data_IF_924770612190
#
_entry.id   IF_924770612190
#
_cell.length_a   1.000
_cell.length_b   1.000
_cell.length_c   1.000
_cell.angle_alpha   90.00
_cell.angle_beta   90.00
_cell.angle_gamma   90.00
#
_symmetry.space_group_name_H-M   'P 1'
#
loop_
_entity.id
_entity.type
_entity.pdbx_description
1 polymer ?
#
# COMPACT_ATOMS: atom_id res chain seq x y z
N UNK A 1 -17.61 6.82 -6.31
CA UNK A 1 -16.71 5.53 -5.85
C UNK A 1 -16.14 4.88 -7.00
N UNK A 2 -14.72 4.75 -7.41
CA UNK A 2 -14.58 4.12 -8.90
C UNK A 2 -13.80 2.32 -8.09
N UNK A 3 -14.19 1.94 -9.00
CA UNK A 3 -13.84 0.13 -8.67
C UNK A 3 -12.69 -0.21 -9.53
N UNK A 4 -12.04 -0.83 -9.05
CA UNK A 4 -11.20 -1.44 -10.10
C UNK A 4 -10.50 -2.93 -10.21
N UNK A 5 -10.60 -3.62 -11.08
CA UNK A 5 -9.85 -4.85 -11.18
C UNK A 5 -8.13 -5.45 -10.90
N UNK A 6 -7.68 -5.42 -10.05
CA UNK A 6 -6.15 -5.21 -10.44
C UNK A 6 -6.05 -6.67 -10.91
N UNK A 7 -5.00 -6.61 -11.74
CA UNK A 7 -4.63 -7.52 -12.65
C UNK A 7 -3.20 -8.14 -12.35
N UNK A 8 -2.41 -8.33 -11.27
CA UNK A 8 -0.73 -8.78 -10.58
C UNK A 8 -0.48 -9.52 -11.81
N UNK A 9 -1.01 -10.32 -13.23
CA UNK A 9 -0.45 -11.16 -14.31
C UNK A 9 0.16 -10.35 -15.04
N UNK A 10 -0.17 -8.97 -14.77
CA UNK A 10 0.42 -8.11 -15.99
C UNK A 10 1.65 -7.33 -15.18
N UNK A 11 2.28 -7.51 -14.39
CA UNK A 11 3.46 -7.41 -13.65
C UNK A 11 4.96 -8.15 -14.71
N UNK A 12 5.51 -7.13 -14.81
CA UNK A 12 7.25 -7.65 -15.25
C UNK A 12 7.81 -8.52 -14.47
N UNK A 13 8.71 -9.48 -14.52
CA UNK A 13 9.09 -9.94 -14.02
C UNK A 13 10.17 -8.88 -12.47
N UNK A 14 10.65 -8.17 -12.55
CA UNK A 14 11.20 -6.97 -12.34
C UNK A 14 10.30 -6.59 -11.05
N UNK A 15 8.69 -6.32 -10.90
CA UNK A 15 8.29 -5.55 -10.54
C UNK A 15 7.51 -6.55 -9.18
N UNK A 16 7.79 -7.76 -9.98
CA UNK A 16 6.93 -8.72 -9.10
C UNK A 16 7.40 -9.20 -8.15
N UNK A 17 8.99 -9.52 -8.71
CA UNK A 17 10.16 -9.80 -8.01
C UNK A 17 10.41 -8.56 -6.14
N UNK A 18 10.04 -7.85 -6.59
CA UNK A 18 9.87 -6.70 -5.49
C UNK A 18 8.99 -6.58 -4.89
N UNK A 19 7.91 -6.78 -5.43
CA UNK A 19 6.97 -7.19 -4.36
C UNK A 19 6.83 -8.20 -3.99
N UNK A 20 6.99 -9.19 -3.64
CA UNK A 20 7.38 -10.68 -3.25
C UNK A 20 8.58 -11.00 -2.33
N UNK A 21 9.75 -9.46 -1.95
CA UNK A 21 10.87 -9.75 -0.96
C UNK A 21 10.09 -10.05 0.10
N UNK A 22 11.21 -11.27 0.95
CA UNK A 22 12.49 -12.01 0.55
C UNK A 22 12.04 -13.06 -0.07
N UNK A 23 11.10 -13.31 -0.47
CA UNK A 23 10.77 -14.93 -1.19
C UNK A 23 11.06 -15.09 -2.67
N UNK A 24 11.67 -14.16 -2.92
CA UNK A 24 12.28 -14.09 -4.75
C UNK A 24 12.42 -15.47 -5.43
N UNK A 25 13.10 -15.99 -4.83
CA UNK A 25 13.00 -17.50 -5.99
C UNK A 25 11.39 -18.11 -5.78
N UNK A 26 10.48 -18.71 -4.66
CA UNK A 26 9.43 -18.61 -4.91
C UNK A 26 8.25 -17.45 -5.84
N UNK A 27 8.85 -16.09 -5.63
CA UNK A 27 8.38 -15.50 -6.92
C UNK A 27 8.22 -15.60 -8.01
N UNK A 28 9.97 -15.74 -8.72
CA UNK A 28 9.86 -16.12 -9.58
C UNK A 28 9.25 -17.53 -10.50
N UNK A 29 9.21 -18.56 -9.62
CA UNK A 29 8.73 -19.69 -10.29
C UNK A 29 6.82 -19.15 -10.10
N UNK A 30 6.52 -18.62 -8.93
CA UNK A 30 5.05 -18.55 -9.18
C UNK A 30 4.78 -17.09 -10.74
N UNK A 31 5.49 -16.23 -10.86
CA UNK A 31 5.41 -15.54 -11.84
C UNK A 31 5.49 -16.21 -12.85
N UNK A 32 6.35 -17.19 -12.97
CA UNK A 32 6.86 -17.71 -14.38
C UNK A 32 5.39 -18.71 -14.72
N UNK A 33 4.99 -19.55 -13.65
CA UNK A 33 3.42 -20.23 -14.04
C UNK A 33 2.65 -19.30 -14.23
N UNK A 34 2.15 -18.62 -13.81
CA UNK A 34 1.47 -17.61 -14.71
C UNK A 34 1.64 -16.98 -15.80
N UNK A 35 2.99 -16.92 -16.35
CA UNK A 35 3.01 -16.18 -17.46
C UNK A 35 3.19 -17.55 -18.68
N UNK A 36 3.39 -18.82 -18.28
CA UNK A 36 3.16 -19.65 -19.05
C UNK A 36 1.71 -20.16 -18.99
N UNK A 37 0.39 -19.59 -18.30
CA UNK A 37 -0.90 -19.99 -17.93
C UNK A 37 -0.94 -21.56 -17.15
N UNK A 38 0.14 -22.11 -16.75
CA UNK A 38 -0.14 -23.53 -15.76
C UNK A 38 -0.60 -22.73 -14.27
N UNK A 39 -1.23 -21.44 -13.65
CA UNK A 39 -1.60 -20.67 -12.97
C UNK A 39 -3.07 -19.36 -13.30
N UNK A 40 -3.66 -19.41 -12.87
CA UNK A 40 -4.26 -17.86 -12.89
C UNK A 40 -4.83 -17.58 -11.24
N UNK A 41 -3.92 -16.43 -11.50
CA UNK A 41 -4.33 -15.26 -10.06
C UNK A 41 -5.77 -14.68 -10.20
N UNK A 42 -6.63 -15.26 -8.91
CA UNK A 42 -8.05 -14.61 -9.53
C UNK A 42 -7.22 -12.53 -8.74
N UNK A 43 -8.37 -11.79 -9.84
CA UNK A 43 -8.47 -10.57 -9.55
C UNK A 43 -8.79 -10.49 -8.39
N UNK A 44 -7.90 -9.25 -7.78
CA UNK A 44 -8.92 -8.42 -6.53
C UNK A 44 -9.40 -7.16 -7.06
N UNK A 45 -10.34 -6.49 -6.20
CA UNK A 45 -11.02 -5.54 -6.36
C UNK A 45 -10.87 -4.62 -5.50
N UNK A 46 -10.02 -3.21 -6.09
CA UNK A 46 -9.41 -2.24 -5.20
C UNK A 46 -10.10 -1.33 -5.24
N UNK A 47 -10.87 -0.29 -4.15
CA UNK A 47 -11.22 0.96 -4.51
C UNK A 47 -10.51 2.02 -4.21
N UNK A 48 -10.87 2.94 -5.68
CA UNK A 48 -9.77 3.83 -5.54
C UNK A 48 -11.50 5.04 -5.35
N UNK A 49 -11.59 5.90 -4.25
CA UNK A 49 -12.65 6.87 -4.14
C UNK A 49 -11.85 8.36 -4.98
N UNK A 50 -12.76 8.48 -5.93
CA UNK A 50 -12.11 10.06 -6.43
C UNK A 50 -11.30 11.50 -5.87
N UNK A 51 -12.31 11.45 -4.98
CA UNK A 51 -11.56 12.88 -3.68
C UNK A 51 -11.19 11.91 -2.46
N UNK A 52 -9.95 12.19 -1.83
CA UNK A 52 -9.37 11.73 -0.71
C UNK A 52 -10.35 12.17 0.22
N UNK A 53 -11.14 13.17 0.46
CA UNK A 53 -11.94 14.08 1.01
C UNK A 53 -12.98 12.87 1.61
N UNK A 54 -13.31 12.04 0.51
CA UNK A 54 -14.72 11.56 0.80
C UNK A 54 -13.83 10.09 1.72
N UNK A 55 -12.53 9.83 1.70
CA UNK A 55 -12.22 8.75 2.34
C UNK A 55 -11.80 9.00 3.81
N UNK A 56 -11.65 10.20 4.53
CA UNK A 56 -11.32 11.01 5.51
C UNK A 56 -12.96 10.58 6.50
N UNK A 57 -12.55 10.12 7.78
CA UNK A 57 -13.19 9.28 8.60
C UNK A 57 -12.03 10.21 10.01
N UNK A 58 -13.18 10.38 11.01
CA UNK A 58 -12.80 10.57 12.37
C UNK A 58 -12.40 9.33 13.31
N UNK A 59 -11.51 9.95 14.14
CA UNK A 59 -11.49 8.74 15.25
C UNK A 59 -12.03 7.66 15.78
N UNK A 60 -13.64 8.36 16.50
CA UNK A 60 -14.69 7.33 16.64
C UNK A 60 -15.39 6.14 15.78
N UNK A 61 -15.21 6.28 14.55
CA UNK A 61 -15.39 5.50 12.86
C UNK A 61 -14.12 4.77 13.10
N UNK A 62 -13.07 4.64 14.05
CA UNK A 62 -11.99 3.87 13.33
C UNK A 62 -12.53 2.58 15.17
N UNK A 63 -12.06 1.09 14.89
CA UNK A 63 -12.62 0.05 15.48
C UNK A 63 -11.98 0.39 16.76
N UNK A 64 -12.80 0.13 17.85
CA UNK A 64 -12.68 0.53 19.34
C UNK A 64 -11.03 0.15 19.59
N UNK A 65 -11.13 -1.63 18.85
CA UNK A 65 -9.95 -2.44 19.38
C UNK A 65 -8.27 -1.74 18.72
N UNK A 66 -8.34 -0.60 18.12
CA UNK A 66 -7.08 -0.35 16.67
C UNK A 66 -6.91 1.25 17.45
N UNK A 67 -8.58 1.94 18.22
CA UNK A 67 -8.13 3.48 18.34
C UNK A 67 -6.57 3.81 19.60
N UNK A 68 -6.25 2.65 20.37
CA UNK A 68 -5.65 3.45 21.23
C UNK A 68 -4.07 2.63 20.85
N UNK A 69 -3.94 2.63 19.35
CA UNK A 69 -2.86 2.15 18.78
C UNK A 69 -2.30 3.42 17.57
N UNK A 70 -3.43 4.26 17.42
CA UNK A 70 -3.27 5.13 16.89
C UNK A 70 -3.08 6.50 17.35
N UNK A 71 -3.44 6.58 18.84
CA UNK A 71 -3.27 7.74 19.54
C UNK A 71 -2.00 8.32 19.78
N UNK A 72 -0.69 7.02 20.15
CA UNK A 72 0.50 7.22 20.36
C UNK A 72 1.30 7.77 19.59
N UNK A 73 0.77 7.20 17.93
CA UNK A 73 1.07 7.48 16.83
C UNK A 73 1.20 9.22 16.40
N UNK A 74 0.42 9.41 16.90
CA UNK A 74 -0.21 10.77 16.75
C UNK A 74 0.26 11.66 17.63
N UNK A 75 0.80 11.36 19.08
CA UNK A 75 1.36 11.75 19.46
C UNK A 75 2.80 11.93 19.40
N UNK A 76 3.19 10.79 19.03
CA UNK A 76 4.78 10.76 18.23
C UNK A 76 4.70 11.92 17.35
N UNK A 77 4.38 12.25 16.30
CA UNK A 77 4.32 13.02 15.21
C UNK A 77 3.70 14.30 15.70
N UNK A 78 3.13 14.41 16.67
CA UNK A 78 3.01 15.68 17.29
C UNK A 78 4.41 16.62 17.78
N UNK A 79 5.24 15.50 18.42
CA UNK A 79 6.35 15.48 19.36
C UNK A 79 7.47 15.90 18.03
N UNK A 80 7.39 15.22 17.10
CA UNK A 80 8.10 15.82 15.78
C UNK A 80 7.94 16.99 14.86
N UNK A 81 7.00 17.55 15.32
CA UNK A 81 6.30 18.59 14.69
C UNK A 81 5.68 18.56 13.88
N UNK A 82 4.57 17.78 13.39
CA UNK A 82 3.73 17.39 12.56
C UNK A 82 2.23 17.85 13.46
N UNK A 83 1.66 18.63 12.52
CA UNK A 83 0.24 19.38 13.28
C UNK A 83 -1.05 19.04 12.18
N UNK A 84 -2.07 19.25 12.65
CA UNK A 84 -3.64 19.09 11.74
C UNK A 84 -3.52 17.59 10.98
N UNK A 85 -3.47 17.09 11.32
CA UNK A 85 -3.34 15.12 11.83
C UNK A 85 -5.33 14.76 10.70
N UNK A 86 -4.79 13.93 9.92
CA UNK A 86 -6.19 13.44 8.97
C UNK A 86 -5.79 11.89 9.00
N UNK A 87 -7.00 11.65 9.22
CA UNK A 87 -7.51 10.08 9.06
C UNK A 87 -8.10 9.74 8.00
N UNK A 88 -7.06 8.74 7.35
CA UNK A 88 -8.07 8.30 5.69
C UNK A 88 -8.27 6.90 6.08
N UNK A 89 -9.27 6.18 5.76
CA UNK A 89 -9.55 4.60 5.34
C UNK A 89 -8.91 3.67 4.05
N UNK A 90 -8.26 3.36 5.11
CA UNK A 90 -7.39 2.11 4.14
C UNK A 90 -8.73 0.83 4.13
N UNK A 91 -9.35 0.87 2.96
CA UNK A 91 -10.22 -0.33 2.37
C UNK A 91 -9.40 -1.65 1.78
N UNK A 92 -10.33 -2.57 2.00
CA UNK A 92 -9.58 -3.61 0.98
C UNK A 92 -10.93 -4.88 0.76
N UNK A 93 -10.71 -5.65 -0.31
CA UNK A 93 -11.50 -6.87 -0.34
C UNK A 93 -11.05 -7.61 -1.45
N UNK A 94 -11.53 -8.91 -1.30
CA UNK A 94 -11.35 -10.13 -2.23
C UNK A 94 -11.96 -10.57 -3.32
N UNK A 95 -13.31 -9.97 -2.98
CA UNK A 95 -14.34 -10.17 -3.52
C UNK A 95 -14.79 -9.45 -3.71
N UNK A 96 -16.37 -9.36 -4.69
CA UNK A 96 -17.58 -8.92 -4.95
C UNK A 96 -18.07 -8.16 -4.20
N UNK A 97 -18.43 -8.97 -3.11
CA UNK A 97 -19.49 -8.46 -2.60
C UNK A 97 -19.51 -7.55 -0.94
N UNK A 98 -17.97 -7.17 -0.25
CA UNK A 98 -17.68 -6.09 1.08
C UNK A 98 -16.30 -6.07 0.82
N UNK A 99 -16.16 -4.45 0.71
CA UNK A 99 -14.63 -3.82 0.90
C UNK A 99 -14.97 -3.87 2.41
N UNK A 100 -13.56 -4.45 3.14
CA UNK A 100 -13.43 -3.85 4.73
C UNK A 100 -12.80 -2.90 5.25
N UNK A 101 -12.63 -2.00 5.83
CA UNK A 101 -11.55 -1.43 6.55
C UNK A 101 -10.48 -2.26 7.53
N UNK A 102 -9.63 -2.32 6.27
CA UNK A 102 -8.29 -2.99 7.23
C UNK A 102 -7.15 -2.23 7.81
N UNK A 103 -7.42 -0.91 7.98
CA UNK A 103 -6.43 0.10 8.20
C UNK A 103 -6.96 1.43 8.04
N UNK A 104 -6.03 2.46 8.68
CA UNK A 104 -6.12 3.57 7.85
C UNK A 104 -4.67 4.84 7.95
N UNK A 105 -4.93 5.37 7.23
CA UNK A 105 -3.36 6.42 6.48
C UNK A 105 -3.56 7.51 7.82
N UNK A 106 -2.63 7.51 8.34
CA UNK A 106 -2.84 9.23 9.20
C UNK A 106 -1.36 9.90 8.09
N UNK A 107 -2.66 11.35 7.80
CA UNK A 107 -2.16 12.26 6.81
C UNK A 107 -1.57 13.26 8.22
N UNK A 108 -0.78 13.73 7.97
CA UNK A 108 -0.32 14.81 8.85
C UNK A 108 1.15 16.25 7.91
N UNK A 109 0.38 17.59 8.26
CA UNK A 109 1.73 18.43 7.59
C UNK A 109 2.63 18.26 8.69
N UNK A 110 4.18 18.56 7.81
CA UNK A 110 4.88 19.40 9.05
C UNK A 110 4.67 20.97 9.37
N UNK A 111 5.26 21.89 10.59
CA UNK A 111 5.07 22.74 10.83
C UNK A 111 5.86 23.61 10.37
N UNK A 112 6.87 23.21 9.57
CA UNK A 112 7.50 23.93 8.86
C UNK A 112 6.91 24.41 7.17
N UNK A 113 6.02 23.82 6.33
CA UNK A 113 5.17 23.36 5.52
C UNK A 113 6.22 22.90 4.55
N UNK A 114 6.82 22.10 4.91
CA UNK A 114 7.86 21.41 3.41
C UNK A 114 7.43 20.00 3.09
N UNK A 115 7.13 19.22 4.10
CA UNK A 115 6.55 17.96 4.37
C UNK A 115 5.38 17.52 4.63
N UNK A 116 4.89 16.57 3.87
CA UNK A 116 4.04 15.18 4.97
C UNK A 116 4.07 14.28 4.91
N UNK A 117 3.61 13.91 6.29
CA UNK A 117 3.94 12.44 6.33
C UNK A 117 2.51 11.78 6.21
N UNK A 118 2.58 10.75 5.31
CA UNK A 118 1.57 9.57 5.10
C UNK A 118 2.33 8.09 6.36
N UNK A 119 1.34 7.91 6.77
CA UNK A 119 1.63 6.59 7.89
C UNK A 119 0.43 5.41 7.85
N UNK A 120 0.35 4.44 7.29
CA UNK A 120 -0.42 3.02 6.88
C UNK A 120 -0.23 2.54 8.78
N UNK A 121 -1.26 2.32 9.35
CA UNK A 121 -1.75 1.59 10.51
C UNK A 121 -2.79 0.65 9.67
N UNK A 122 -2.08 -0.78 9.68
CA UNK A 122 -2.62 -1.81 9.15
C UNK A 122 -3.27 -2.74 10.53
N UNK A 123 -4.34 -3.04 10.46
CA UNK A 123 -5.17 -3.80 11.99
C UNK A 123 -4.36 -5.02 11.42
N UNK A 124 -4.32 -5.65 12.16
CA UNK A 124 -3.58 -7.20 12.12
C UNK A 124 -4.30 -8.48 13.11
N UNK A 125 -4.99 -9.50 12.54
CA UNK A 125 -5.99 -10.47 13.26
C UNK A 125 -5.00 -11.01 14.14
N UNK A 126 -4.02 -11.18 13.99
CA UNK A 126 -3.30 -12.36 15.19
C UNK A 126 -2.25 -11.98 16.20
N UNK A 127 -1.47 -10.88 15.83
CA UNK A 127 0.06 -10.09 16.56
C UNK A 127 -0.25 -8.74 16.73
N UNK A 128 -1.20 -7.85 16.47
CA UNK A 128 -1.86 -6.71 16.74
C UNK A 128 -1.44 -5.63 15.12
N UNK A 129 -2.14 -4.54 14.98
CA UNK A 129 -2.34 -3.47 14.31
C UNK A 129 -0.38 -3.69 14.03
N UNK A 130 0.36 -3.79 12.44
CA UNK A 130 1.21 -3.56 11.93
C UNK A 130 1.69 -1.86 11.74
N UNK A 131 2.56 -0.95 11.91
CA UNK A 131 3.13 0.16 12.00
C UNK A 131 4.28 -0.12 12.00
N UNK A 132 4.85 0.38 10.04
CA UNK A 132 5.99 0.07 9.63
C UNK A 132 6.33 0.73 8.44
N UNK A 133 5.61 1.16 7.64
CA UNK A 133 6.09 1.95 6.55
C UNK A 133 5.62 3.30 6.47
N UNK A 134 6.22 4.41 7.18
CA UNK A 134 5.83 5.88 7.21
C UNK A 134 6.48 6.42 6.22
N UNK A 135 5.63 7.00 4.99
CA UNK A 135 5.99 7.75 3.69
C UNK A 135 6.50 9.11 4.34
N UNK A 136 7.53 10.24 4.05
CA UNK A 136 7.71 11.38 4.17
C UNK A 136 7.26 11.90 2.63
N UNK A 137 6.33 13.00 2.43
CA UNK A 137 6.29 13.79 0.91
C UNK A 137 7.06 14.69 0.95
N UNK A 138 7.59 15.45 -0.22
CA UNK A 138 7.78 16.60 -0.14
C UNK A 138 6.95 16.88 -1.68
N UNK A 139 6.90 18.21 -2.16
CA UNK A 139 6.10 18.20 -3.50
C UNK A 139 7.14 19.68 -3.61
N UNK A 140 7.59 19.24 -5.06
CA UNK A 140 8.11 19.94 -5.77
C UNK A 140 7.56 21.04 -6.62
N UNK A 141 6.34 20.22 -7.49
CA UNK A 141 5.76 21.23 -7.90
C UNK A 141 4.25 20.15 -8.24
N UNK A 142 3.30 20.63 -8.62
CA UNK A 142 2.04 19.84 -9.05
C UNK A 142 2.57 18.21 -9.87
N UNK A 143 3.51 18.01 -10.27
CA UNK A 143 3.76 16.95 -11.49
C UNK A 143 5.18 16.36 -10.60
N UNK A 144 5.76 17.26 -9.94
CA UNK A 144 6.93 16.39 -9.34
C UNK A 144 7.19 16.57 -7.76
N UNK A 145 7.40 15.34 -6.86
CA UNK A 145 7.56 15.38 -5.56
C UNK A 145 9.06 14.25 -5.22
N UNK A 146 9.34 14.19 -4.22
CA UNK A 146 10.08 13.54 -3.55
C UNK A 146 9.27 12.35 -1.93
N UNK A 147 9.81 11.19 -2.21
CA UNK A 147 9.66 10.68 -1.21
C UNK A 147 10.40 10.15 -0.17
N UNK A 148 10.55 10.33 0.84
CA UNK A 148 11.64 8.87 1.67
C UNK A 148 10.43 7.78 2.55
N UNK A 149 11.01 7.17 2.44
CA UNK A 149 10.07 5.50 3.20
C UNK A 149 10.94 4.49 4.55
N UNK A 150 10.02 4.67 5.62
CA UNK A 150 10.42 3.37 6.23
C UNK A 150 9.97 2.35 5.11
N UNK A 151 10.87 1.18 5.71
CA UNK A 151 10.52 -0.32 5.08
C UNK A 151 10.97 -0.97 4.03
N UNK A 152 10.31 -2.06 3.47
CA UNK A 152 11.13 -3.23 2.52
C UNK A 152 10.79 -2.17 0.81
N UNK A 153 12.30 -2.31 0.53
CA UNK A 153 11.88 -1.48 -1.07
C UNK A 153 10.37 -2.22 -2.43
N UNK A 154 9.74 -1.36 -2.29
CA UNK A 154 8.19 -1.17 -2.68
C UNK A 154 8.80 -0.72 -4.59
N UNK A 155 7.75 -1.55 -5.25
CA UNK A 155 7.39 -0.61 -6.41
C UNK A 155 6.93 0.46 -6.57
N UNK A 156 7.12 1.54 -6.48
CA UNK A 156 6.88 2.85 -6.84
C UNK A 156 7.20 3.37 -8.55
N UNK A 157 6.66 3.04 -9.63
CA UNK A 157 6.58 4.37 -10.68
C UNK A 157 5.93 5.46 -10.52
N UNK A 158 5.13 5.94 -9.57
CA UNK A 158 4.25 7.03 -9.62
C UNK A 158 4.91 7.72 -10.51
N UNK A 159 4.44 8.61 -11.64
CA UNK A 159 5.07 9.53 -12.28
C UNK A 159 5.75 10.77 -12.23
N UNK A 160 7.21 11.12 -11.96
CA UNK A 160 7.58 12.38 -11.72
C UNK A 160 7.92 12.45 -9.87
N UNK A 161 7.73 10.85 -9.05
CA UNK A 161 8.18 10.86 -7.97
C UNK A 161 9.39 10.67 -7.83
N UNK A 162 10.00 11.06 -6.86
CA UNK A 162 11.72 10.53 -6.76
C UNK A 162 11.36 9.80 -4.95
N UNK A 163 11.76 8.03 -5.46
CA UNK A 163 11.63 7.40 -4.11
C UNK A 163 13.06 6.89 -3.46
N UNK A 164 12.95 7.11 -2.22
CA UNK A 164 14.01 6.46 -1.71
C UNK A 164 13.65 5.45 -0.59
N UNK A 165 14.13 4.56 -0.14
CA UNK A 165 13.80 3.41 0.75
C UNK A 165 14.56 3.47 1.86
N UNK A 166 14.48 3.31 3.25
CA UNK A 166 15.06 3.38 4.48
C UNK A 166 14.76 2.50 5.14
N UNK A 167 15.08 1.12 5.02
CA UNK A 167 14.61 -0.61 5.63
C UNK A 167 14.63 -0.22 7.33
N UNK A 168 16.15 0.16 7.79
CA UNK A 168 16.07 -0.09 8.95
C UNK A 168 15.86 1.26 9.95
N UNK A 169 15.77 2.25 9.58
CA UNK A 169 15.91 3.63 9.92
C UNK A 169 14.46 3.89 10.95
N UNK A 170 14.77 4.18 11.91
CA UNK A 170 13.80 5.11 13.21
C UNK A 170 13.33 6.42 11.96
N UNK A 171 11.96 6.41 12.54
CA UNK A 171 11.19 7.63 12.31
C UNK A 171 11.89 9.34 11.60
N UNK A 172 12.77 9.27 13.24
CA UNK A 172 13.53 10.53 13.40
C UNK A 172 14.46 10.66 12.76
N UNK A 173 15.71 9.55 12.66
CA UNK A 173 16.49 9.74 11.32
C UNK A 173 15.69 9.52 10.14
N UNK A 174 14.67 8.90 9.65
CA UNK A 174 13.93 9.13 8.02
C UNK A 174 13.38 10.91 7.90
N UNK A 175 13.42 11.76 9.10
CA UNK A 175 13.06 12.77 9.03
C UNK A 175 13.99 13.89 8.49
N UNK A 176 15.22 12.82 9.07
CA UNK A 176 16.92 13.59 8.74
C UNK A 176 17.24 13.58 7.65
N UNK A 177 17.08 12.53 7.23
CA UNK A 177 17.83 11.94 5.99
C UNK A 177 16.24 13.09 4.56
N UNK A 178 15.39 12.81 5.19
CA UNK A 178 14.37 13.71 4.22
C UNK A 178 15.07 14.78 4.32
N UNK A 179 15.17 15.92 5.25
CA UNK A 179 15.55 17.03 5.16
C UNK A 179 16.86 17.43 4.60
N UNK A 180 17.87 16.31 4.83
CA UNK A 180 19.06 16.25 4.16
C UNK A 180 18.83 16.48 2.59
N UNK A 181 17.74 15.33 2.19
CA UNK A 181 17.64 14.90 0.87
C UNK A 181 17.24 16.17 -0.09
N UNK A 182 16.37 17.04 0.93
CA UNK A 182 15.76 18.22 0.34
C UNK A 182 16.89 19.18 0.30
N UNK A 183 17.41 19.67 1.05
CA UNK A 183 18.37 20.49 0.94
C UNK A 183 19.50 20.92 0.27
N UNK A 184 20.21 19.04 -0.14
CA UNK A 184 21.03 18.67 -1.09
C UNK A 184 20.42 19.03 -2.70
N UNK A 185 19.80 18.79 -3.26
CA UNK A 185 18.79 19.00 -4.40
C UNK A 185 18.75 20.53 -4.93
N UNK A 186 18.55 21.10 -3.50
CA UNK A 186 18.56 22.78 -4.17
C UNK A 186 17.07 23.17 -4.96
N UNK A 187 15.94 22.30 -4.47
CA UNK A 187 14.76 22.10 -5.33
C UNK A 187 14.49 23.30 -4.51
N UNK A 188 13.45 24.22 -5.50
CA UNK A 188 12.17 24.43 -4.33
C UNK A 188 11.05 23.69 -4.86
N UNK A 189 10.33 24.04 -3.06
CA UNK A 189 9.21 23.46 -3.09
C UNK A 189 8.11 24.34 -2.63
N UNK A 190 6.51 23.36 -2.94
CA UNK A 190 6.00 23.87 -2.61
C UNK A 190 5.47 23.83 -0.93
N UNK A 191 4.78 24.88 -0.81
CA UNK A 191 4.72 25.32 0.95
C UNK A 191 3.29 24.86 0.87
N UNK A 192 3.19 23.79 2.00
CA UNK A 192 1.84 23.45 2.63
C UNK A 192 1.14 24.65 3.86
N UNK A 193 0.66 25.40 3.65
CA UNK A 193 -0.18 26.01 4.80
C UNK A 193 -0.88 25.50 5.38
N UNK A 194 -1.83 25.04 5.00
CA UNK A 194 -3.33 24.18 5.38
C UNK A 194 -3.83 22.56 5.42
N UNK A 195 -4.70 22.04 5.66
CA UNK A 195 -4.91 20.63 5.62
C UNK A 195 -5.66 20.70 3.94
N UNK A 196 -6.13 21.69 3.20
CA UNK A 196 -6.69 21.46 1.63
C UNK A 196 -5.23 21.46 1.14
N UNK A 197 -4.21 22.18 0.85
CA UNK A 197 -2.90 21.99 0.65
C UNK A 197 -2.76 20.74 0.92
N UNK A 198 -2.51 20.21 1.50
CA UNK A 198 -2.02 18.74 2.06
C UNK A 198 -2.95 18.31 1.08
N UNK A 199 -4.19 17.49 1.05
CA UNK A 199 -5.27 16.85 0.49
C UNK A 199 -4.88 17.10 -0.75
N UNK A 200 -4.84 18.38 -1.45
CA UNK A 200 -4.54 17.96 -2.67
C UNK A 200 -3.93 18.14 -3.43
N UNK A 201 -2.55 18.19 -2.60
CA UNK A 201 -1.09 17.72 -3.56
C UNK A 201 -0.94 15.81 -3.27
N UNK A 202 -1.55 15.65 -1.85
CA UNK A 202 -1.70 14.46 -1.81
C UNK A 202 -2.80 13.79 -2.75
N UNK A 203 -3.61 14.00 -3.35
CA UNK A 203 -4.93 13.71 -4.25
C UNK A 203 -4.20 13.52 -5.41
N UNK A 204 -3.43 14.66 -6.10
CA UNK A 204 -2.57 14.50 -7.37
C UNK A 204 -1.30 13.77 -7.88
N UNK A 205 -0.87 13.09 -6.35
CA UNK A 205 -0.06 12.32 -6.28
C UNK A 205 -0.72 10.69 -6.59
N UNK A 206 -1.36 11.01 -5.78
CA UNK A 206 -2.58 9.52 -5.92
C UNK A 206 -3.07 9.19 -7.34
N UNK A 207 -3.73 10.23 -7.81
CA UNK A 207 -4.12 10.48 -9.23
C UNK A 207 -3.18 10.07 -10.38
N UNK A 208 -1.96 10.43 -10.38
CA UNK A 208 -0.81 9.91 -11.03
C UNK A 208 0.03 8.86 -10.96
N UNK A 209 -0.24 8.52 -9.77
CA UNK A 209 0.07 7.02 -9.57
C UNK A 209 -1.35 5.95 -10.04
N UNK A 210 -2.05 6.06 -9.90
CA UNK A 210 -3.58 5.23 -10.52
C UNK A 210 -3.68 5.65 -11.71
N UNK A 211 -3.70 6.45 -12.71
CA UNK A 211 -3.45 6.78 -14.01
C UNK A 211 -2.82 5.84 -14.91
N UNK A 212 -0.90 5.59 -14.09
CA UNK A 212 -0.39 4.87 -14.32
C UNK A 212 -0.10 3.64 -14.69
N UNK A 213 -0.72 2.96 -13.20
CA UNK A 213 -1.63 1.71 -13.07
C UNK A 213 -2.33 1.28 -13.84
N UNK A 214 -3.55 2.63 -14.46
CA UNK A 214 -4.65 2.51 -15.62
C UNK A 214 -4.48 2.09 -16.98
N UNK A 215 -3.04 3.16 -17.38
CA UNK A 215 -2.52 3.00 -18.59
C UNK A 215 -1.64 1.82 -18.77
N UNK A 216 -0.74 0.95 -18.05
CA UNK A 216 -0.31 -0.44 -18.05
C UNK A 216 -1.20 -1.61 -18.10
N UNK A 217 -2.80 -1.35 -17.92
CA UNK A 217 -3.86 -2.32 -17.64
C UNK A 217 -3.33 -3.29 -16.29
N UNK A 218 -2.79 -2.65 -15.07
CA UNK A 218 -2.92 -3.32 -13.82
C UNK A 218 -4.25 -2.82 -13.10
N UNK A 219 -4.67 -1.95 -13.23
CA UNK A 219 -5.83 -1.66 -12.94
C UNK A 219 -6.79 -1.45 -14.00
N UNK A 220 -7.77 -2.21 -13.74
CA UNK A 220 -8.84 -1.97 -14.92
C UNK A 220 -10.15 -1.29 -14.39
N UNK A 221 -10.92 -0.84 -15.15
CA UNK A 221 -12.20 -0.24 -14.93
C UNK A 221 -12.92 -0.83 -14.32
N UNK A 222 -13.59 -1.12 -13.33
CA UNK A 222 -14.54 -2.10 -13.18
C UNK A 222 -16.03 -1.13 -12.35
N UNK A 223 -17.22 -1.66 -13.01
CA UNK A 223 -18.08 -1.63 -12.61
C UNK A 223 -19.17 -2.58 -11.86
N UNK A 224 -19.47 -2.65 -10.58
CA UNK A 224 -20.29 -3.73 -9.81
C UNK A 224 -21.22 -3.50 -10.33
N UNK A 225 -22.22 -4.94 -10.42
CA UNK A 225 -23.58 -4.77 -11.12
C UNK A 225 -24.63 -4.31 -10.21
N UNK A 226 -24.35 -4.39 -9.02
CA UNK A 226 -25.05 -3.69 -7.65
C UNK A 226 -23.96 -3.12 -6.91
N UNK A 227 -24.20 -1.64 -6.69
CA UNK A 227 -23.35 -1.09 -5.90
C UNK A 227 -23.38 -1.88 -4.66
N UNK A 228 -22.29 -2.29 -3.62
CA UNK A 228 -21.92 -2.73 -2.58
C UNK A 228 -22.89 -1.45 -1.43
N UNK A 229 -23.93 -1.65 -0.86
CA UNK A 229 -24.10 -0.68 0.59
C UNK A 229 -22.82 -0.37 0.37
N UNK A 230 -22.69 0.90 1.53
CA UNK A 230 -21.40 1.29 2.01
C UNK A 230 -21.98 0.59 3.35
N UNK A 231 -21.15 -0.50 3.61
CA UNK A 231 -21.34 -1.73 4.83
C UNK A 231 -21.91 -0.57 6.30
N UNK A 232 -22.74 -0.65 6.78
CA UNK A 232 -22.94 0.04 8.03
C UNK A 232 -21.53 -0.45 8.74
N UNK A 233 -21.18 0.00 9.74
CA UNK A 233 -19.87 -0.14 10.19
C UNK A 233 -20.01 -1.63 11.10
N UNK A 234 -20.50 -2.69 10.64
CA UNK A 234 -20.92 -4.41 11.51
C UNK A 234 -19.10 -4.58 11.72
N UNK A 235 -19.35 -4.37 13.21
CA UNK A 235 -18.42 -5.19 14.25
C UNK A 235 -18.82 -6.53 13.91
N UNK A 236 -18.55 -6.96 13.11
CA UNK A 236 -18.37 -8.89 13.02
C UNK A 236 -17.63 -9.50 14.54
N UNK A 237 -17.99 -9.47 15.44
CA UNK A 237 -17.54 -10.26 16.80
C UNK A 237 -17.52 -11.95 15.62
N UNK A 238 -16.24 -11.96 16.29
CA UNK A 238 -15.29 -13.29 15.31
C UNK A 238 -16.44 -14.63 15.69
N UNK A 239 -16.34 -15.34 14.56
CA UNK A 239 -17.31 -16.88 13.87
C UNK A 239 -15.54 -17.23 13.67
N UNK A 240 -15.48 -18.10 14.23
CA UNK A 240 -13.60 -18.86 13.39
C UNK A 240 -14.46 -19.40 12.31
N UNK A 241 -13.61 -19.43 11.25
CA UNK A 241 -14.33 -20.22 10.14
C UNK A 241 -13.78 -21.46 10.34
N UNK A 242 -14.06 -22.48 11.32
CA UNK A 242 -13.70 -23.70 10.85
C UNK A 242 -13.33 -23.95 9.21
N UNK A 243 -12.12 -24.45 9.60
CA UNK A 243 -11.17 -24.70 7.94
C UNK A 243 -11.87 -25.87 7.47
N UNK A 244 -13.15 -25.42 6.44
CA UNK A 244 -13.06 -26.27 5.56
C UNK A 244 -12.13 -26.70 4.92
N UNK A 245 -12.03 -28.07 5.53
CA UNK A 245 -10.54 -29.13 4.79
C UNK A 245 -10.74 -29.50 3.32
N UNK A 246 -11.06 -28.14 2.68
CA UNK A 246 -10.62 -28.40 1.26
C UNK A 246 -8.95 -28.72 0.89
N UNK A 247 -9.15 -30.32 0.65
CA UNK A 247 -7.66 -30.91 0.17
C UNK A 247 -7.94 -30.85 -0.76
N UNK A 248 -6.57 -29.72 -1.26
CA UNK A 248 -6.15 -29.54 -2.40
C UNK A 248 -4.80 -28.71 -1.88
N UNK A 249 -3.51 -29.83 -2.41
CA UNK A 249 -2.80 -30.14 -3.26
C UNK A 249 -1.40 -31.16 -3.11
N UNK A 250 -1.47 -32.22 -3.69
CA UNK A 250 -0.28 -33.09 -3.09
C UNK A 250 0.83 -32.69 -4.71
N UNK A 251 0.15 -32.10 -5.74
CA UNK A 251 0.64 -32.13 -6.90
C UNK A 251 1.61 -31.27 -7.11
N UNK A 252 1.32 -29.56 -6.30
CA UNK A 252 2.12 -28.81 -6.50
C UNK A 252 3.67 -29.23 -6.07
N UNK A 253 3.69 -29.61 -5.04
CA UNK A 253 5.20 -30.25 -4.21
C UNK A 253 5.89 -31.57 -5.30
N UNK A 254 4.78 -32.33 -5.84
CA UNK A 254 5.35 -33.45 -6.80
C UNK A 254 5.71 -32.13 -8.02
N UNK A 255 5.15 -31.57 -8.58
CA UNK A 255 6.03 -30.59 -9.82
C UNK A 255 6.71 -30.09 -9.48
N UNK A 256 7.53 -29.34 -8.33
CA UNK A 256 8.23 -28.74 -8.20
C UNK A 256 9.33 -29.41 -7.81
N UNK A 257 9.69 -30.50 -6.72
CA UNK A 257 10.65 -31.75 -7.04
C UNK A 257 10.83 -32.03 -8.63
N UNK A 258 9.81 -32.30 -9.12
CA UNK A 258 10.08 -33.01 -10.59
C UNK A 258 10.83 -32.02 -11.39
N UNK A 259 10.38 -30.76 -11.44
CA UNK A 259 11.31 -29.62 -12.37
C UNK A 259 12.81 -29.39 -11.37
N UNK A 260 12.86 -29.40 -10.01
CA UNK A 260 14.15 -29.55 -9.78
C UNK A 260 15.45 -30.35 -10.12
N UNK A 261 14.74 -31.78 -9.86
CA UNK A 261 15.09 -33.20 -10.33
C UNK A 261 15.94 -32.99 -11.52
N UNK A 262 15.00 -32.75 -12.61
CA UNK A 262 15.15 -32.33 -13.84
C UNK A 262 16.43 -31.54 -14.24
N UNK A 263 16.56 -30.22 -13.64
CA UNK A 263 17.32 -28.73 -13.80
C UNK A 263 18.21 -29.65 -13.35
N UNK A 264 18.51 -30.54 -12.12
CA UNK A 264 19.41 -30.79 -11.75
C UNK A 264 20.06 -31.76 -12.61
N UNK A 265 19.59 -32.96 -12.89
CA UNK A 265 19.85 -33.69 -14.16
C UNK A 265 20.64 -32.88 -15.50
N UNK A 266 19.85 -32.04 -15.63
CA UNK A 266 20.63 -31.30 -17.18
C UNK A 266 21.63 -30.65 -17.10
N UNK A 267 22.18 -30.01 -15.34
CA UNK A 267 23.85 -29.63 -14.97
C UNK A 267 24.91 -30.55 -14.84
N UNK A 268 24.31 -31.93 -14.56
CA UNK A 268 25.54 -32.80 -14.35
C UNK A 268 25.66 -33.83 -15.69
N UNK A 269 25.01 -33.08 -16.42
CA UNK A 269 24.93 -34.44 -18.09
C UNK A 269 26.07 -33.40 -18.51
#
# INVERSE_FOLDING_TARGET
MEFYEEHLGRLTLREWLRMQSPRVLLAFYVWLMFKIRLASVKTSISMVKGDIRERLIELDQVPEEARPRITPILDHFAEQGFVDPLLESYLYGRNRDHLKLVGVRILARHKSGRCVVAAPVIFGEADGSYWGESGLHTFIDAENSITSEVGRQRFDRTPGNVVTYYPECRFEELLEQHRQTIVSRGDTFVSIHNQDDMLTYMQLLENRAVQQLVQRGYLVPFEPEEGPDLPEVVDYGFKPVEAEKQSTIPGCLIFVVVLIITILWKLWS
#
